data_IF_543724090018
#
_entry.id   IF_543724090018
#
_cell.length_a   1.000
_cell.length_b   1.000
_cell.length_c   1.000
_cell.angle_alpha   90.00
_cell.angle_beta   90.00
_cell.angle_gamma   90.00
#
_symmetry.space_group_name_H-M   'P 1'
#
loop_
_entity.id
_entity.type
_entity.pdbx_description
1 polymer ?
#
# COMPACT_ATOMS: atom_id res chain seq x y z
N UNK A 1 -21.44 0.20 -2.77
CA UNK A 1 -21.12 -1.06 -1.53
C UNK A 1 -20.74 -0.60 -0.24
N UNK A 2 -21.35 -1.03 1.33
CA UNK A 2 -20.88 -0.33 1.95
C UNK A 2 -20.05 -0.21 2.93
N UNK A 3 -18.72 -1.55 2.13
CA UNK A 3 -17.13 -0.86 2.63
C UNK A 3 -16.55 0.38 1.97
N UNK A 4 -17.06 0.93 1.09
CA UNK A 4 -16.68 2.18 0.18
C UNK A 4 -17.25 3.06 0.67
N UNK A 5 -18.26 3.11 1.60
CA UNK A 5 -18.56 4.16 2.23
C UNK A 5 -17.86 4.42 3.30
N UNK A 6 -17.61 3.76 3.68
CA UNK A 6 -16.49 3.26 5.34
C UNK A 6 -15.20 3.78 4.95
N UNK A 7 -14.85 3.24 3.83
CA UNK A 7 -13.37 3.89 3.52
C UNK A 7 -12.86 5.31 2.70
N UNK A 8 -14.25 5.57 2.18
CA UNK A 8 -14.71 7.14 1.96
C UNK A 8 -14.72 8.19 3.55
N UNK A 9 -15.43 7.35 4.54
CA UNK A 9 -15.57 8.41 5.58
C UNK A 9 -14.40 8.19 6.70
N UNK A 10 -12.66 7.10 6.16
CA UNK A 10 -12.08 7.05 6.85
C UNK A 10 -11.74 5.49 7.95
N UNK A 11 -13.04 5.57 7.93
CA UNK A 11 -13.91 4.46 8.97
C UNK A 11 -13.03 2.80 8.74
N UNK A 12 -11.34 2.97 8.59
CA UNK A 12 -10.67 1.86 8.00
C UNK A 12 -11.29 0.90 9.24
N UNK A 13 -11.76 0.35 10.15
CA UNK A 13 -11.40 -0.86 10.99
C UNK A 13 -13.15 -1.34 10.52
N UNK A 14 -14.21 -0.45 9.83
CA UNK A 14 -15.19 -1.07 9.42
C UNK A 14 -15.33 -1.10 7.76
N UNK A 15 -14.50 -0.33 7.15
CA UNK A 15 -13.97 -1.14 5.53
C UNK A 15 -13.53 -1.92 5.91
N UNK A 16 -12.49 -2.37 6.65
CA UNK A 16 -11.66 -3.63 6.31
C UNK A 16 -12.99 -5.25 6.55
N UNK A 17 -13.83 -5.18 7.02
CA UNK A 17 -14.84 -6.04 7.95
C UNK A 17 -15.33 -6.05 6.38
N UNK A 18 -16.05 -5.23 5.65
CA UNK A 18 -16.70 -5.39 4.07
C UNK A 18 -15.90 -5.87 3.18
N UNK A 19 -14.42 -5.20 3.39
CA UNK A 19 -13.59 -5.94 1.94
C UNK A 19 -13.42 -7.50 2.28
N UNK A 20 -13.13 -8.11 3.68
CA UNK A 20 -12.89 -9.25 3.56
C UNK A 20 -14.26 -10.12 3.63
N UNK A 21 -15.50 -9.56 3.94
CA UNK A 21 -16.41 -10.34 3.42
C UNK A 21 -16.68 -10.49 1.82
N UNK A 22 -16.24 -9.45 1.03
CA UNK A 22 -16.12 -9.46 -0.56
C UNK A 22 -15.29 -10.28 -0.95
N UNK A 23 -13.86 -10.05 -0.48
CA UNK A 23 -12.69 -11.19 -0.77
C UNK A 23 -13.01 -12.91 -0.39
N UNK A 24 -13.82 -13.03 0.48
CA UNK A 24 -14.50 -14.58 0.65
C UNK A 24 -15.38 -15.06 -0.59
N UNK A 25 -16.03 -14.24 -0.95
CA UNK A 25 -16.91 -14.13 -1.92
C UNK A 25 -16.46 -14.18 -3.42
N UNK A 26 -15.39 -13.78 -3.32
CA UNK A 26 -15.01 -12.98 -4.77
C UNK A 26 -13.45 -12.52 -4.00
N UNK A 27 -12.63 -14.19 -4.13
CA UNK A 27 -10.93 -14.16 -3.99
C UNK A 27 -10.14 -13.32 -5.26
N UNK A 28 -10.84 -13.01 -6.15
CA UNK A 28 -9.94 -12.33 -8.02
C UNK A 28 -10.43 -10.64 -7.38
N UNK A 29 -11.10 -10.24 -6.64
CA UNK A 29 -11.51 -9.17 -6.67
C UNK A 29 -10.21 -7.85 -6.21
N UNK A 30 -9.43 -7.55 -7.49
CA UNK A 30 -8.30 -6.53 -7.09
C UNK A 30 -8.59 -5.30 -6.34
N UNK A 31 -9.82 -4.76 -6.93
CA UNK A 31 -10.40 -3.22 -6.44
C UNK A 31 -10.63 -3.30 -4.94
N UNK A 32 -11.01 -4.36 -4.03
CA UNK A 32 -11.35 -5.30 -3.07
C UNK A 32 -10.41 -5.38 -2.30
N UNK A 33 -9.19 -5.63 -2.55
CA UNK A 33 -7.79 -6.42 -2.28
C UNK A 33 -7.07 -4.73 -2.18
N UNK A 34 -7.42 -4.09 -3.13
CA UNK A 34 -6.36 -2.74 -3.20
C UNK A 34 -6.73 -1.71 -1.97
N UNK A 35 -7.98 -1.56 -1.61
CA UNK A 35 -8.89 -0.75 -0.78
C UNK A 35 -8.31 -1.36 0.81
N UNK A 36 -8.34 -2.94 0.75
CA UNK A 36 -8.16 -3.51 2.17
C UNK A 36 -6.69 -3.33 2.40
N UNK A 37 -5.84 -3.90 1.21
CA UNK A 37 -4.30 -3.49 1.78
C UNK A 37 -4.15 -1.87 2.85
N UNK A 38 -4.89 -0.89 1.79
CA UNK A 38 -5.22 0.37 2.79
C UNK A 38 -5.65 0.16 4.04
N UNK A 39 -6.67 -0.11 4.25
CA UNK A 39 -7.29 -0.87 5.51
C UNK A 39 -6.20 -1.46 6.42
N UNK A 40 -5.61 -2.40 6.29
CA UNK A 40 -4.81 -2.90 7.23
C UNK A 40 -3.61 -2.53 7.24
N UNK A 41 -3.35 -1.57 6.89
CA UNK A 41 -1.87 -0.45 7.24
C UNK A 41 -2.63 0.36 8.25
N UNK A 42 -3.70 0.91 8.14
CA UNK A 42 -4.55 1.59 9.49
C UNK A 42 -4.78 0.91 10.40
N UNK A 43 -5.30 -0.50 10.10
CA UNK A 43 -5.74 -1.29 11.62
C UNK A 43 -4.45 -2.08 12.12
N UNK A 44 -3.36 -1.08 11.43
CA UNK A 44 -2.11 -2.30 12.60
C UNK A 44 -1.82 -3.76 12.11
N UNK A 45 -2.65 -4.64 10.95
CA UNK A 45 -2.49 -5.72 10.58
C UNK A 45 -1.86 -5.50 9.29
N UNK A 46 -0.36 -5.29 9.66
CA UNK A 46 0.71 -5.17 8.57
C UNK A 46 0.88 -6.27 7.41
N UNK A 47 1.30 -7.55 8.35
CA UNK A 47 1.24 -9.13 7.44
C UNK A 47 0.40 -9.14 6.46
N UNK A 48 -1.17 -8.89 7.05
CA UNK A 48 -1.87 -9.05 6.20
C UNK A 48 -1.83 -8.16 4.77
N UNK A 49 -1.37 -7.24 5.07
CA UNK A 49 -1.42 -5.72 4.49
C UNK A 49 -0.36 -6.61 3.09
N UNK A 50 0.59 -6.70 3.83
CA UNK A 50 1.82 -6.91 2.90
C UNK A 50 1.50 -8.05 2.09
N UNK A 51 0.95 -8.78 2.33
CA UNK A 51 0.49 -9.99 1.43
C UNK A 51 0.10 -10.05 0.64
N UNK A 52 -1.18 -9.54 1.06
CA UNK A 52 -2.06 -8.84 -0.80
C UNK A 52 -1.28 -7.75 -1.20
N UNK A 53 -0.94 -6.50 -1.09
CA UNK A 53 0.01 -5.63 -1.47
C UNK A 53 0.54 -6.68 -2.45
N UNK A 54 1.55 -7.44 -2.14
CA UNK A 54 2.93 -8.40 -2.83
C UNK A 54 1.74 -9.36 -4.15
N UNK A 55 0.40 -9.68 -3.81
CA UNK A 55 -0.14 -10.91 -4.62
C UNK A 55 -0.83 -9.30 -6.22
N UNK A 56 -0.90 -8.30 -5.58
CA UNK A 56 -1.17 -6.92 -6.17
C UNK A 56 0.20 -6.82 -7.28
N UNK A 57 0.99 -6.54 -6.50
CA UNK A 57 2.03 -6.39 -7.47
C UNK A 57 3.11 -7.08 -8.20
N UNK A 58 2.81 -8.44 -7.70
CA UNK A 58 3.04 -9.75 -8.29
C UNK A 58 2.30 -9.61 -9.40
N UNK A 59 1.10 -9.52 -9.76
CA UNK A 59 -0.01 -9.66 -10.65
C UNK A 59 -0.01 -8.55 -11.64
N UNK A 60 0.13 -7.34 -11.61
CA UNK A 60 0.23 -5.80 -11.92
C UNK A 60 0.13 -4.95 -11.29
N UNK A 61 1.80 -4.60 -11.10
CA UNK A 61 1.93 -3.23 -10.79
C UNK A 61 0.84 -1.92 -11.09
N UNK A 62 0.76 -1.83 -12.07
CA UNK A 62 0.02 -0.39 -12.84
C UNK A 62 -0.80 -0.35 -12.21
N UNK A 63 -1.82 -1.33 -11.76
CA UNK A 63 -3.15 -1.19 -10.96
C UNK A 63 -3.01 -0.67 -9.62
N UNK A 64 -1.97 0.09 -9.51
CA UNK A 64 -1.44 0.28 -8.20
C UNK A 64 -1.36 1.60 -8.58
N UNK A 65 -0.11 1.71 -9.32
CA UNK A 65 0.58 2.36 -9.59
C UNK A 65 -0.19 4.11 -9.95
N UNK A 66 -0.93 3.31 -11.18
CA UNK A 66 -1.91 4.35 -11.88
C UNK A 66 -3.97 4.44 -11.61
N UNK A 67 -3.53 4.63 -9.45
CA UNK A 67 -4.48 4.76 -8.93
C UNK A 67 -4.83 6.59 -9.17
N UNK A 68 -6.23 6.92 -9.57
CA UNK A 68 -6.35 7.90 -9.40
C UNK A 68 -7.12 8.74 -8.22
N UNK A 69 -6.36 9.08 -7.41
CA UNK A 69 -6.67 9.87 -5.99
C UNK A 69 -7.90 10.45 -5.59
N UNK A 70 -8.56 11.13 -7.16
CA UNK A 70 -9.63 11.88 -6.96
C UNK A 70 -11.27 10.35 -7.34
N UNK A 71 -10.35 9.93 -8.74
CA UNK A 71 -11.44 9.21 -9.39
C UNK A 71 -11.84 7.50 -8.25
N UNK A 72 -10.70 7.26 -7.43
CA UNK A 72 -10.32 5.79 -6.63
C UNK A 72 -10.73 5.91 -5.17
N UNK A 73 -11.26 7.74 -4.67
CA UNK A 73 -10.92 8.16 -3.63
C UNK A 73 -10.08 7.67 -2.68
N UNK A 74 -8.64 7.67 -3.28
CA UNK A 74 -7.41 7.21 -3.03
C UNK A 74 -6.99 8.27 -1.13
N UNK A 75 -6.94 7.78 -0.26
CA UNK A 75 -6.71 8.59 1.13
C UNK A 75 -5.02 9.01 1.11
N UNK A 76 -4.05 8.62 0.42
CA UNK A 76 -3.06 8.31 0.43
C UNK A 76 -2.18 9.68 0.44
N UNK A 77 -2.47 11.19 0.07
CA UNK A 77 -2.18 12.23 0.22
C UNK A 77 -2.34 12.38 2.03
N UNK A 78 -3.50 12.57 2.58
CA UNK A 78 -4.09 12.33 3.81
C UNK A 78 -3.11 11.82 4.43
N UNK A 79 -3.25 9.99 3.97
CA UNK A 79 -2.64 9.70 5.20
C UNK A 79 -1.40 9.36 5.09
N UNK A 80 -0.37 10.06 4.21
CA UNK A 80 1.54 10.48 4.19
C UNK A 80 1.10 11.74 5.14
N UNK A 81 0.44 12.91 5.20
CA UNK A 81 0.44 14.00 6.53
C UNK A 81 0.47 13.71 7.74
N UNK A 82 -0.44 12.48 7.49
CA UNK A 82 -0.74 11.85 8.98
C UNK A 82 0.23 11.31 9.55
N UNK A 83 1.08 10.41 8.38
CA UNK A 83 2.07 9.37 9.05
C UNK A 83 3.49 9.84 8.80
N UNK A 84 3.79 11.07 8.57
CA UNK A 84 4.71 11.63 8.42
C UNK A 84 5.39 12.32 9.49
N UNK A 85 6.83 11.74 10.40
CA UNK A 85 6.95 13.11 11.37
C UNK A 85 7.02 14.16 11.44
N UNK A 86 6.27 14.96 12.02
CA UNK A 86 6.08 16.67 12.00
C UNK A 86 7.82 17.12 12.60
N UNK A 87 8.57 16.28 13.21
CA UNK A 87 9.94 16.58 13.76
C UNK A 87 10.81 15.64 13.36
N UNK A 88 12.33 16.54 13.22
CA UNK A 88 13.38 15.63 12.32
C UNK A 88 13.48 13.83 12.91
N UNK A 89 13.34 13.53 14.07
CA UNK A 89 13.42 12.44 14.64
C UNK A 89 12.58 11.50 13.47
N UNK A 90 13.49 10.78 12.58
CA UNK A 90 12.84 10.12 11.85
C UNK A 90 12.59 8.67 12.62
N UNK A 91 11.53 8.01 12.53
CA UNK A 91 11.07 7.01 13.16
C UNK A 91 11.41 6.07 11.94
N UNK A 92 12.88 5.46 11.77
CA UNK A 92 13.08 4.07 10.59
C UNK A 92 13.08 3.25 11.23
N UNK A 93 11.37 2.87 11.59
CA UNK A 93 11.09 1.16 12.04
C UNK A 93 11.05 0.70 10.51
N UNK A 94 11.12 -0.83 10.90
CA UNK A 94 10.76 -1.76 9.48
C UNK A 94 8.93 -1.34 9.28
N UNK A 95 8.15 -1.27 10.13
CA UNK A 95 6.84 -1.54 10.19
C UNK A 95 6.83 0.27 9.62
N UNK A 96 7.26 1.42 9.74
CA UNK A 96 7.07 2.78 9.28
C UNK A 96 7.42 2.90 7.85
N UNK A 97 9.08 2.13 7.18
CA UNK A 97 9.11 2.07 6.18
C UNK A 97 8.14 0.99 5.26
N UNK A 98 7.21 0.00 5.58
CA UNK A 98 6.83 -0.17 5.23
C UNK A 98 5.38 0.21 4.65
N UNK A 99 4.82 0.47 5.97
CA UNK A 99 3.51 1.88 5.34
C UNK A 99 3.59 3.01 4.47
N UNK A 100 4.61 3.52 4.91
CA UNK A 100 5.07 4.29 4.14
C UNK A 100 5.30 4.26 2.46
N UNK A 101 5.92 2.86 1.95
CA UNK A 101 6.44 1.85 0.92
C UNK A 101 4.95 1.91 0.58
N UNK A 102 4.25 0.97 1.01
CA UNK A 102 2.79 0.70 0.37
C UNK A 102 1.97 1.74 -0.01
N UNK A 103 1.96 3.11 0.83
CA UNK A 103 1.02 3.50 0.50
C UNK A 103 1.45 4.87 -0.27
N UNK A 104 2.99 5.31 -0.39
CA UNK A 104 3.20 6.13 -1.58
C UNK A 104 3.31 5.25 -3.03
N UNK A 105 3.90 3.93 -3.12
CA UNK A 105 3.11 3.58 -4.05
C UNK A 105 1.86 3.99 -5.07
N UNK A 106 1.10 4.29 -4.38
CA UNK A 106 -0.59 4.82 -4.72
C UNK A 106 -0.48 6.21 -5.45
N UNK A 107 0.75 7.15 -5.17
CA UNK A 107 0.68 8.14 -5.17
C UNK A 107 1.54 8.86 -6.36
N UNK A 108 2.94 8.51 -5.70
CA UNK A 108 4.46 8.73 -6.26
C UNK A 108 5.42 7.23 -5.87
N UNK A 109 5.72 6.72 -6.70
CA UNK A 109 6.27 5.43 -7.28
C UNK A 109 7.57 5.75 -6.33
N UNK A 110 8.15 7.07 -7.10
CA UNK A 110 9.46 7.59 -6.42
C UNK A 110 10.21 7.72 -4.81
N UNK A 111 9.11 8.03 -4.29
CA UNK A 111 8.64 7.87 -2.61
C UNK A 111 8.62 6.13 -2.55
N UNK A 112 8.21 5.81 -2.85
CA UNK A 112 7.82 4.55 -2.41
C UNK A 112 8.90 3.46 -2.86
N UNK A 113 9.90 3.92 -3.71
CA UNK A 113 11.02 3.30 -3.98
C UNK A 113 12.27 3.72 -3.23
N UNK A 114 12.17 5.03 -3.07
CA UNK A 114 12.88 5.19 -1.16
C UNK A 114 12.57 4.19 0.12
N UNK A 115 11.63 4.12 0.32
CA UNK A 115 11.09 3.66 1.13
C UNK A 115 11.28 2.25 1.52
N UNK A 116 11.06 1.50 -0.09
CA UNK A 116 11.52 -0.08 -0.23
C UNK A 116 12.99 -0.41 -0.09
N UNK A 117 14.08 0.67 -0.42
CA UNK A 117 15.21 1.10 -0.14
C UNK A 117 15.52 0.88 0.75
N UNK A 118 15.27 1.67 1.73
CA UNK A 118 14.91 1.69 3.15
C UNK A 118 15.04 -0.07 3.62
N UNK A 119 13.51 -0.41 3.49
CA UNK A 119 13.84 -1.78 4.00
C UNK A 119 14.39 -2.70 3.41
N UNK A 120 15.01 -2.85 2.47
CA UNK A 120 16.35 -3.79 1.83
C UNK A 120 17.27 -3.32 3.02
N UNK A 121 17.92 -1.94 3.42
CA UNK A 121 18.75 -1.45 3.94
C UNK A 121 19.14 -2.27 5.84
N UNK A 122 17.45 -2.17 6.30
CA UNK A 122 17.28 -3.01 7.07
C UNK A 122 16.99 -4.79 7.18
N UNK A 123 16.51 -5.57 6.09
CA UNK A 123 16.30 -6.26 6.06
C UNK A 123 16.50 -7.04 4.41
N UNK A 124 18.30 -7.03 4.37
CA UNK A 124 18.89 -7.52 2.88
C UNK A 124 18.31 -9.06 2.46
N UNK A 125 17.92 -9.84 3.40
CA UNK A 125 17.65 -11.42 3.16
C UNK A 125 15.99 -11.32 2.70
N UNK A 126 15.34 -10.49 2.84
CA UNK A 126 13.84 -10.35 2.22
C UNK A 126 13.73 -10.29 0.88
N UNK A 127 13.18 -11.41 -0.15
CA UNK A 127 12.83 -11.90 -1.39
C UNK A 127 11.68 -10.90 -1.64
N UNK A 128 10.69 -11.17 -0.57
CA UNK A 128 9.50 -10.34 -1.02
C UNK A 128 9.83 -8.85 -1.11
N UNK A 129 10.61 -8.39 -0.29
CA UNK A 129 11.17 -6.69 -0.57
C UNK A 129 11.81 -6.43 -1.94
N UNK A 130 12.46 -7.68 -2.06
CA UNK A 130 13.42 -7.58 -3.36
C UNK A 130 12.85 -7.95 -4.60
N UNK A 131 11.35 -8.35 -4.31
CA UNK A 131 10.58 -8.60 -5.55
C UNK A 131 9.93 -6.89 -5.96
N UNK A 132 9.32 -6.48 -4.55
CA UNK A 132 8.70 -5.28 -4.82
C UNK A 132 9.67 -4.13 -5.80
N UNK A 133 11.00 -4.36 -4.94
CA UNK A 133 12.10 -3.34 -5.18
C UNK A 133 12.03 -3.42 -6.99
N UNK A 134 12.44 -4.90 -7.21
CA UNK A 134 12.44 -5.22 -9.21
C UNK A 134 10.93 -4.50 -9.59
N UNK A 135 10.16 -4.49 -9.20
CA UNK A 135 8.58 -4.23 -10.23
C UNK A 135 8.90 -2.83 -10.43
N UNK A 136 9.03 -2.38 -8.98
CA UNK A 136 9.17 -0.88 -8.96
C UNK A 136 9.82 0.25 -9.97
N UNK A 137 11.23 -0.75 -10.12
CA UNK A 137 12.38 -0.59 -11.10
C UNK A 137 11.94 -0.92 -12.57
N UNK A 138 11.48 -2.03 -12.89
CA UNK A 138 10.93 -2.13 -14.00
C UNK A 138 9.88 -1.52 -14.26
N UNK A 139 9.06 -1.16 -14.05
CA UNK A 139 7.98 -0.01 -14.39
C UNK A 139 8.71 1.30 -14.78
N UNK A 140 9.44 1.58 -13.61
CA UNK A 140 9.83 2.52 -13.85
C UNK A 140 10.65 3.18 -15.13
N UNK A 141 11.69 2.12 -15.69
CA UNK A 141 12.25 1.97 -16.75
C UNK A 141 11.76 2.19 -18.27
N UNK A 142 10.35 1.52 -17.94
CA UNK A 142 9.27 1.27 -18.81
C UNK A 142 8.81 2.58 -19.48
N UNK A 143 8.78 3.53 -18.56
CA UNK A 143 7.95 4.93 -18.47
C UNK A 143 8.50 6.10 -18.60
N UNK A 144 10.30 6.03 -18.70
CA UNK A 144 11.16 6.93 -18.85
C UNK A 144 11.34 7.12 -20.47
#
# INVERSE_FOLDING_TARGET
MLGNQYFMARNYSAAQKEFEEVLLKYPENRSAKKKLVVCYTQTGRLKESFAYFLELVKSDIEFIVKTDPIKDDCPCPELIDKLEPKNKDVVDSFDYNLIMGIIWLYCDINHSHHYFSRLKELDPGNEEIELVLSSIQNYLHQTA
#
